data_IF_288983905371
#
_entry.id   IF_288983905371
#
_cell.length_a   1.000
_cell.length_b   1.000
_cell.length_c   1.000
_cell.angle_alpha   90.00
_cell.angle_beta   90.00
_cell.angle_gamma   90.00
#
_symmetry.space_group_name_H-M   'P 1'
#
loop_
_entity.id
_entity.type
_entity.pdbx_description
1 polymer ?
#
# COMPACT_ATOMS: atom_id res chain seq x y z
N UNK A 1 -14.09 10.29 -23.69
CA UNK A 1 -13.16 10.58 -22.20
C UNK A 1 -13.97 11.22 -21.41
N UNK A 2 -14.18 10.80 -20.06
CA UNK A 2 -14.65 11.42 -18.91
C UNK A 2 -13.75 12.34 -18.00
N UNK A 3 -12.66 12.26 -18.02
CA UNK A 3 -11.85 12.53 -17.53
C UNK A 3 -10.57 13.15 -18.30
N UNK A 4 -10.46 14.51 -18.84
CA UNK A 4 -9.57 14.86 -19.81
C UNK A 4 -8.05 15.08 -19.74
N UNK A 5 -7.05 14.19 -18.78
CA UNK A 5 -6.10 14.55 -18.33
C UNK A 5 -5.01 14.66 -19.56
N UNK A 6 -4.33 15.18 -19.91
CA UNK A 6 -2.81 15.66 -20.65
C UNK A 6 -2.46 14.28 -20.41
N UNK A 7 -2.15 13.70 -21.46
CA UNK A 7 -1.48 12.20 -21.64
C UNK A 7 -0.56 12.24 -22.03
N UNK A 8 -0.21 13.56 -22.47
CA UNK A 8 1.60 13.17 -22.91
C UNK A 8 2.25 13.66 -21.40
N UNK A 9 1.62 14.62 -20.70
CA UNK A 9 2.51 14.93 -19.34
C UNK A 9 1.60 14.02 -18.31
N UNK A 10 1.05 13.84 -17.87
CA UNK A 10 -0.05 12.56 -17.43
C UNK A 10 0.03 11.34 -17.81
N UNK A 11 0.45 10.67 -18.55
CA UNK A 11 0.09 9.30 -18.92
C UNK A 11 -0.65 8.35 -17.66
N UNK A 12 0.17 8.37 -16.76
CA UNK A 12 -0.39 7.75 -15.60
C UNK A 12 -1.64 7.85 -14.80
N UNK A 13 -1.96 9.68 -14.85
CA UNK A 13 -3.27 9.53 -14.42
C UNK A 13 -4.45 9.10 -15.05
N UNK A 14 -4.27 8.76 -16.94
CA UNK A 14 -5.26 8.31 -17.58
C UNK A 14 -5.19 6.67 -17.90
N UNK A 15 -3.83 6.55 -17.50
CA UNK A 15 -3.91 4.48 -17.81
C UNK A 15 -3.54 4.29 -16.68
N UNK A 16 -3.07 4.35 -15.72
CA UNK A 16 -3.04 4.09 -13.94
C UNK A 16 -4.42 3.95 -13.20
N UNK A 17 -5.07 5.05 -13.57
CA UNK A 17 -6.32 4.59 -12.97
C UNK A 17 -7.32 3.98 -13.84
N UNK A 18 -7.63 3.66 -15.11
CA UNK A 18 -8.40 3.03 -15.93
C UNK A 18 -7.93 1.61 -15.41
N UNK A 19 -6.37 1.34 -15.69
CA UNK A 19 -5.80 -0.13 -15.20
C UNK A 19 -6.51 -0.08 -13.82
N UNK A 20 -6.48 0.36 -12.89
CA UNK A 20 -6.95 0.42 -11.32
C UNK A 20 -8.39 0.20 -11.28
N UNK A 21 -9.27 0.82 -12.22
CA UNK A 21 -10.58 0.67 -12.10
C UNK A 21 -11.63 -0.34 -12.76
N UNK A 22 -10.50 -0.84 -13.89
CA UNK A 22 -10.46 -2.37 -15.02
C UNK A 22 -10.64 -3.21 -13.99
N UNK A 23 -9.30 -3.44 -13.04
CA UNK A 23 -9.25 -4.56 -12.21
C UNK A 23 -10.49 -4.52 -11.19
N UNK A 24 -10.65 -3.40 -10.36
CA UNK A 24 -11.88 -3.55 -9.42
C UNK A 24 -12.91 -4.44 -10.34
N UNK A 25 -13.63 -3.95 -11.34
CA UNK A 25 -14.55 -4.14 -11.94
C UNK A 25 -14.81 -5.76 -12.67
N UNK A 26 -13.30 -6.16 -12.94
CA UNK A 26 -13.19 -7.78 -13.43
C UNK A 26 -12.97 -8.32 -12.12
N UNK A 27 -12.87 -8.12 -10.89
CA UNK A 27 -12.86 -8.94 -9.49
C UNK A 27 -14.01 -8.96 -9.49
N UNK A 28 -14.98 -7.58 -9.35
CA UNK A 28 -16.04 -7.77 -8.49
C UNK A 28 -16.88 -8.88 -9.56
N UNK A 29 -16.77 -8.73 -10.61
CA UNK A 29 -17.76 -9.85 -11.72
C UNK A 29 -16.87 -11.16 -11.47
N UNK A 30 -15.72 -11.22 -11.01
CA UNK A 30 -15.03 -12.29 -10.98
C UNK A 30 -15.83 -13.54 -9.83
N UNK A 31 -15.95 -12.33 -8.06
CA UNK A 31 -16.54 -12.56 -7.35
C UNK A 31 -18.05 -13.17 -7.42
N UNK A 32 -19.06 -12.24 -7.81
CA UNK A 32 -20.81 -12.46 -8.12
C UNK A 32 -20.09 -14.06 -8.90
N UNK A 33 -19.74 -14.59 -9.97
CA UNK A 33 -19.55 -15.83 -10.82
C UNK A 33 -19.28 -16.94 -9.97
N UNK A 34 -18.00 -16.42 -8.97
CA UNK A 34 -17.85 -17.11 -8.19
C UNK A 34 -18.76 -17.82 -6.84
N UNK A 35 -19.23 -16.57 -6.32
CA UNK A 35 -20.49 -16.85 -5.47
C UNK A 35 -21.93 -17.46 -5.82
N UNK A 36 -22.02 -17.27 -7.09
CA UNK A 36 -23.02 -17.98 -7.69
C UNK A 36 -22.69 -19.71 -8.51
N UNK A 37 -21.14 -19.77 -8.32
CA UNK A 37 -20.97 -21.43 -8.55
C UNK A 37 -21.04 -21.86 -7.19
N UNK A 38 -19.92 -21.30 -5.98
CA UNK A 38 -20.08 -21.72 -4.80
C UNK A 38 -21.37 -21.70 -3.95
N UNK A 39 -22.72 -21.04 -4.24
CA UNK A 39 -24.00 -20.94 -3.56
C UNK A 39 -24.71 -21.77 -2.36
N UNK A 40 -24.05 -23.40 -3.22
CA UNK A 40 -23.86 -24.69 -2.45
C UNK A 40 -22.83 -25.15 -1.36
N UNK A 41 -21.42 -24.37 -1.35
CA UNK A 41 -20.82 -24.75 -0.86
C UNK A 41 -20.42 -23.03 0.58
N UNK A 42 -21.02 -22.99 1.73
CA UNK A 42 -20.81 -21.64 2.24
C UNK A 42 -19.42 -22.08 3.11
N UNK A 43 -18.89 -22.90 3.36
CA UNK A 43 -18.07 -23.09 3.77
C UNK A 43 -16.50 -22.64 3.27
N UNK A 44 -16.53 -23.11 1.95
CA UNK A 44 -15.74 -22.23 0.47
C UNK A 44 -15.47 -20.83 0.27
N UNK A 45 -17.01 -20.71 0.82
CA UNK A 45 -16.76 -18.85 0.53
C UNK A 45 -16.49 -18.47 1.45
N UNK A 46 -16.81 -18.82 3.20
CA UNK A 46 -15.52 -18.07 4.01
C UNK A 46 -14.51 -18.49 3.73
N UNK A 47 -14.37 -19.28 3.42
CA UNK A 47 -12.62 -19.43 3.07
C UNK A 47 -11.92 -18.81 2.03
N UNK A 48 -12.51 -18.72 1.24
CA UNK A 48 -12.02 -17.34 -0.16
C UNK A 48 -12.28 -16.19 0.86
N UNK A 49 -13.32 -15.79 0.86
CA UNK A 49 -13.88 -14.19 1.70
C UNK A 49 -12.07 -14.26 2.87
N UNK A 50 -12.45 -15.13 3.51
CA UNK A 50 -11.00 -15.03 4.16
C UNK A 50 -9.45 -14.74 3.78
N UNK A 51 -9.33 -15.93 2.95
CA UNK A 51 -8.17 -15.26 2.20
C UNK A 51 -7.98 -13.82 1.64
N UNK A 52 -9.16 -13.12 0.52
CA UNK A 52 -9.49 -12.13 0.28
C UNK A 52 -8.74 -10.78 1.12
N UNK A 53 -9.47 -11.00 2.79
CA UNK A 53 -9.13 -10.22 3.57
C UNK A 53 -7.61 -10.11 4.17
N UNK A 54 -6.71 -11.07 3.58
CA UNK A 54 -5.44 -10.99 4.45
C UNK A 54 -4.50 -11.03 3.25
N UNK A 55 -4.41 -10.78 2.16
CA UNK A 55 -3.59 -10.93 0.85
C UNK A 55 -4.09 -9.75 -0.26
N UNK A 56 -2.53 -9.58 -1.25
CA UNK A 56 -2.83 -8.30 -1.80
C UNK A 56 -4.16 -8.84 -2.87
N UNK A 57 -5.27 -8.21 -3.26
CA UNK A 57 -5.83 -8.42 -4.07
C UNK A 57 -5.54 -9.02 -5.24
N UNK A 58 -6.07 -10.63 -5.63
CA UNK A 58 -5.48 -11.01 -6.93
C UNK A 58 -5.54 -10.08 -8.57
N UNK A 59 -6.34 -9.16 -8.46
CA UNK A 59 -6.73 -8.22 -9.64
C UNK A 59 -5.31 -7.23 -9.53
N UNK A 60 -4.95 -6.95 -8.43
CA UNK A 60 -3.82 -5.94 -8.63
C UNK A 60 -2.46 -6.84 -8.50
N UNK A 61 -2.36 -8.27 -8.48
CA UNK A 61 -0.93 -8.85 -8.44
C UNK A 61 -0.54 -8.63 -10.03
N UNK A 62 -0.52 -8.75 -10.93
CA UNK A 62 -0.35 -7.84 -12.51
C UNK A 62 0.45 -6.80 -12.23
N UNK A 63 -0.48 -5.73 -11.59
CA UNK A 63 0.32 -4.32 -11.51
C UNK A 63 1.81 -3.89 -10.37
N UNK A 64 1.39 -4.29 -9.38
CA UNK A 64 2.39 -4.86 -8.68
C UNK A 64 3.62 -5.51 -9.05
N UNK A 65 3.60 -6.61 -9.64
CA UNK A 65 4.92 -7.64 -10.91
C UNK A 65 5.34 -6.78 -11.69
N UNK A 66 4.59 -5.99 -12.64
CA UNK A 66 4.91 -4.76 -13.32
C UNK A 66 5.86 -3.76 -12.99
N UNK A 67 5.48 -3.27 -11.49
CA UNK A 67 5.98 -2.05 -11.19
C UNK A 67 7.20 -2.61 -10.61
N UNK A 68 6.99 -3.74 -9.68
CA UNK A 68 8.18 -3.90 -8.96
C UNK A 68 9.39 -4.47 -10.10
N UNK A 69 9.45 -5.12 -10.97
CA UNK A 69 10.01 -5.41 -11.94
C UNK A 69 10.95 -4.51 -12.93
N UNK A 70 10.38 -3.14 -13.05
CA UNK A 70 10.54 -1.72 -13.72
C UNK A 70 11.28 -1.68 -12.47
N UNK A 71 10.71 -1.21 -11.04
CA UNK A 71 11.89 -0.80 -9.80
C UNK A 71 13.42 -1.74 -10.37
N UNK A 72 13.03 -2.75 -10.11
CA UNK A 72 14.49 -3.73 -10.26
C UNK A 72 15.32 -3.50 -10.97
N UNK A 73 14.68 -2.86 -12.48
CA UNK A 73 15.52 -3.06 -13.52
C UNK A 73 16.41 -2.24 -13.83
N UNK A 74 16.35 -1.31 -13.03
CA UNK A 74 17.32 0.35 -13.21
C UNK A 74 16.57 0.70 -14.27
N UNK A 75 16.05 0.84 -14.99
CA UNK A 75 15.17 1.19 -15.98
C UNK A 75 13.35 2.35 -15.63
N UNK A 76 13.90 2.40 -14.52
CA UNK A 76 12.84 3.02 -14.15
C UNK A 76 12.54 4.34 -14.56
N UNK A 77 11.73 5.46 -14.94
CA UNK A 77 11.58 6.93 -14.84
C UNK A 77 10.61 7.76 -13.59
N UNK A 78 11.11 8.73 -13.38
CA UNK A 78 9.46 9.23 -13.08
C UNK A 78 8.28 9.28 -13.76
N UNK A 79 7.36 9.21 -13.07
CA UNK A 79 5.84 9.41 -14.04
C UNK A 79 5.81 10.60 -14.22
N UNK A 80 6.39 11.83 -14.07
CA UNK A 80 6.41 12.90 -14.62
C UNK A 80 7.30 13.15 -16.15
N UNK A 81 7.89 12.08 -16.81
CA UNK A 81 8.45 12.23 -17.69
C UNK A 81 7.11 12.28 -19.07
N UNK A 82 7.84 12.98 -19.34
CA UNK A 82 6.66 13.09 -20.46
C UNK A 82 6.52 11.53 -21.77
N UNK A 83 5.68 11.87 -22.01
CA UNK A 83 5.25 10.11 -22.79
C UNK A 83 6.57 9.66 -24.10
N UNK A 84 6.67 10.67 -24.60
CA UNK A 84 7.13 10.53 -25.41
C UNK A 84 8.81 10.62 -25.53
N UNK A 85 9.57 10.89 -24.26
CA UNK A 85 10.44 10.74 -23.62
C UNK A 85 11.17 9.80 -22.69
N UNK A 86 9.98 8.86 -22.62
CA UNK A 86 10.53 7.45 -22.12
C UNK A 86 11.66 6.88 -22.80
N UNK A 87 13.10 6.48 -22.57
CA UNK A 87 14.30 5.52 -23.47
C UNK A 87 13.31 4.29 -23.82
N UNK A 88 12.29 3.65 -23.00
CA UNK A 88 11.77 2.61 -23.51
C UNK A 88 10.11 2.10 -23.52
N UNK A 89 9.63 1.69 -24.58
CA UNK A 89 8.11 1.42 -24.43
C UNK A 89 8.06 0.00 -23.22
N UNK A 90 8.80 -0.65 -22.53
CA UNK A 90 8.76 -1.54 -21.34
C UNK A 90 8.61 -0.36 -20.44
N UNK A 91 9.45 0.60 -20.34
CA UNK A 91 9.61 1.88 -19.36
C UNK A 91 8.31 2.65 -18.83
N UNK A 92 7.93 3.20 -20.28
CA UNK A 92 6.58 3.86 -20.17
C UNK A 92 4.96 2.90 -19.81
N UNK A 93 5.26 1.75 -20.35
CA UNK A 93 4.13 0.58 -20.25
C UNK A 93 3.92 0.45 -19.06
N UNK A 94 5.15 0.22 -17.70
CA UNK A 94 4.73 -0.36 -16.72
C UNK A 94 4.96 1.28 -15.72
N UNK A 95 5.58 1.73 -16.02
CA UNK A 95 5.37 3.23 -15.30
C UNK A 95 3.93 3.47 -15.31
N UNK A 96 3.56 3.88 -16.70
CA UNK A 96 2.22 4.75 -16.71
C UNK A 96 1.04 3.82 -16.30
N UNK A 97 0.58 2.12 -16.68
CA UNK A 97 -0.46 1.62 -16.30
C UNK A 97 -0.31 0.44 -15.03
N UNK A 98 1.46 -0.04 -14.64
CA UNK A 98 1.38 -0.90 -13.31
C UNK A 98 1.95 0.31 -12.11
N UNK A 99 2.79 0.72 -12.57
CA UNK A 99 2.84 1.76 -11.40
C UNK A 99 1.81 2.97 -10.66
N UNK A 100 1.33 3.25 -12.12
CA UNK A 100 0.15 4.51 -12.04
C UNK A 100 -1.31 3.82 -11.33
N UNK A 101 -1.06 2.27 -11.45
CA UNK A 101 -2.38 1.47 -10.65
C UNK A 101 -2.22 1.53 -9.53
N UNK A 102 -0.85 1.03 -9.00
CA UNK A 102 -0.32 1.05 -8.04
C UNK A 102 -0.09 2.18 -7.00
N UNK A 103 0.01 3.16 -7.77
CA UNK A 103 -0.24 4.78 -6.91
C UNK A 103 -1.42 4.35 -6.13
N UNK A 104 -2.86 3.82 -6.57
CA UNK A 104 -4.17 4.23 -6.25
C UNK A 104 -4.39 3.39 -4.86
N UNK A 105 -3.40 2.15 -5.36
CA UNK A 105 -3.31 1.30 -4.15
C UNK A 105 -2.49 1.64 -2.91
N UNK A 106 -1.83 2.50 -3.27
CA UNK A 106 -0.49 2.53 -1.63
C UNK A 106 -1.47 3.73 -1.35
N UNK A 107 -2.30 4.84 -2.18
CA UNK A 107 -2.63 5.68 -1.55
C UNK A 107 -4.02 5.30 -0.16
N UNK A 108 -4.52 4.24 -0.83
CA UNK A 108 -5.61 3.01 -0.20
C UNK A 108 -4.92 2.09 0.84
N UNK A 109 -3.60 1.98 1.33
CA UNK A 109 -2.60 1.54 2.17
C UNK A 109 -2.70 2.85 3.21
N UNK A 110 -2.08 4.11 2.80
CA UNK A 110 -1.56 5.15 3.75
C UNK A 110 -2.84 5.49 4.20
N UNK A 111 -4.17 6.11 3.78
CA UNK A 111 -5.60 6.69 4.17
C UNK A 111 -6.64 5.82 4.51
N UNK A 112 -6.48 4.31 4.56
CA UNK A 112 -7.32 3.06 4.21
C UNK A 112 -8.25 3.20 3.74
N UNK A 113 -8.83 2.18 2.59
CA UNK A 113 -9.83 1.94 1.63
C UNK A 113 -10.65 2.46 1.37
N UNK A 114 -11.37 2.59 2.33
CA UNK A 114 -13.15 3.32 2.29
C UNK A 114 -12.35 4.85 2.26
N UNK A 115 -11.06 5.48 2.68
CA UNK A 115 -10.96 7.23 2.42
C UNK A 115 -10.10 7.07 1.24
N UNK A 116 -9.93 6.19 0.53
CA UNK A 116 -9.26 5.89 -0.57
C UNK A 116 -10.76 6.28 -1.73
N UNK A 117 -11.57 5.54 -1.21
CA UNK A 117 -12.88 4.96 -2.48
C UNK A 117 -13.97 6.14 -2.11
N UNK A 118 -13.76 7.49 -1.29
CA UNK A 118 -14.34 8.43 -1.03
C UNK A 118 -13.68 9.33 -2.12
N UNK A 119 -12.29 9.42 -1.85
CA UNK A 119 -11.81 10.73 -2.93
C UNK A 119 -11.68 9.89 -4.54
N UNK A 120 -11.78 8.91 -4.52
CA UNK A 120 -11.66 8.62 -6.46
C UNK A 120 -13.20 8.66 -6.57
N UNK A 121 -14.25 8.88 -5.64
CA UNK A 121 -15.90 9.34 -6.02
C UNK A 121 -15.45 11.15 -5.76
N UNK A 122 -15.43 11.62 -5.42
CA UNK A 122 -15.27 12.82 -5.14
C UNK A 122 -13.92 13.43 -6.20
N UNK A 123 -12.92 13.07 -6.56
CA UNK A 123 -11.79 13.35 -7.37
C UNK A 123 -13.31 13.06 -9.03
N UNK A 124 -13.92 12.25 -9.55
CA UNK A 124 -14.57 12.14 -10.67
C UNK A 124 -15.87 13.12 -10.38
N UNK A 125 -16.53 13.08 -9.85
CA UNK A 125 -17.61 14.18 -9.16
C UNK A 125 -17.49 15.69 -9.69
N UNK A 126 -15.84 16.28 -9.49
CA UNK A 126 -15.14 17.50 -9.19
C UNK A 126 -14.73 17.91 -10.73
N UNK A 127 -14.00 16.66 -11.16
CA UNK A 127 -13.44 16.48 -12.36
C UNK A 127 -14.25 16.15 -13.87
N UNK A 128 -14.84 15.03 -13.51
CA UNK A 128 -16.06 14.56 -14.45
C UNK A 128 -16.15 15.58 -16.00
N UNK A 129 -15.70 15.62 -17.45
CA UNK A 129 -15.56 16.71 -18.25
C UNK A 129 -14.56 17.74 -18.20
N UNK A 130 -13.77 17.47 -17.43
CA UNK A 130 -12.62 18.51 -16.89
C UNK A 130 -11.03 17.98 -17.50
N UNK A 131 -9.87 18.91 -17.56
CA UNK A 131 -8.42 18.31 -17.63
C UNK A 131 -7.85 18.36 -16.31
N UNK A 132 -7.80 17.41 -15.23
CA UNK A 132 -7.42 17.54 -14.48
C UNK A 132 -5.23 17.00 -14.21
N UNK A 133 -4.98 17.77 -13.35
CA UNK A 133 -3.41 17.16 -13.40
C UNK A 133 -3.11 16.71 -11.95
N UNK A 134 -2.34 15.91 -11.38
CA UNK A 134 -1.65 15.40 -9.99
C UNK A 134 -1.64 15.78 -8.86
N UNK A 135 -2.06 17.66 -8.91
CA UNK A 135 -2.28 17.99 -7.67
C UNK A 135 -3.72 18.51 -7.05
N UNK A 136 -4.07 18.58 -8.16
CA UNK A 136 -5.57 18.09 -8.12
C UNK A 136 -6.36 17.14 -7.61
N UNK A 137 -6.18 15.95 -7.65
CA UNK A 137 -5.96 14.87 -7.31
C UNK A 137 -5.52 14.68 -5.70
N UNK A 138 -4.42 15.17 -5.53
CA UNK A 138 -3.61 15.14 -4.21
C UNK A 138 -4.42 15.96 -3.51
N UNK A 139 -4.94 17.42 -3.22
CA UNK A 139 -5.82 18.24 -2.76
C UNK A 139 -7.34 17.67 -2.31
N UNK A 140 -7.88 16.94 -3.22
CA UNK A 140 -9.23 16.38 -2.90
C UNK A 140 -8.68 15.03 -1.61
N UNK A 141 -7.58 14.39 -2.08
CA UNK A 141 -6.67 13.25 -1.42
C UNK A 141 -6.88 14.01 0.00
N UNK A 142 -6.22 14.63 0.65
CA UNK A 142 -5.82 15.58 1.71
C UNK A 142 -6.95 16.06 2.42
N UNK A 143 -7.96 16.61 1.44
CA UNK A 143 -9.10 16.93 2.29
C UNK A 143 -10.55 16.25 2.48
N UNK A 144 -10.26 14.49 1.75
CA UNK A 144 -11.13 13.58 2.34
C UNK A 144 -10.52 13.02 3.43
N UNK A 145 -9.05 12.98 3.49
CA UNK A 145 -7.98 11.70 4.32
C UNK A 145 -7.89 12.71 5.74
N UNK A 146 -7.71 14.51 5.92
CA UNK A 146 -7.68 15.19 6.50
C UNK A 146 -5.55 14.65 7.21
N UNK A 147 -5.29 14.43 6.10
CA UNK A 147 -3.74 14.21 6.37
C UNK A 147 -2.86 15.28 5.04
N UNK A 148 -1.29 15.80 5.35
CA UNK A 148 -0.93 16.19 4.11
C UNK A 148 -0.15 14.77 3.01
N UNK A 149 -0.21 14.92 1.91
CA UNK A 149 0.42 14.01 1.13
C UNK A 149 1.03 14.51 0.10
N UNK A 150 1.54 15.57 -0.08
CA UNK A 150 2.37 16.61 -0.93
C UNK A 150 3.78 15.64 -0.77
N UNK A 151 4.31 14.72 0.12
CA UNK A 151 5.49 13.83 0.27
C UNK A 151 4.99 12.45 -0.63
N UNK A 152 3.87 12.07 -0.53
CA UNK A 152 3.69 11.10 -1.39
C UNK A 152 3.23 11.11 -2.87
N UNK A 153 2.81 12.44 -2.86
CA UNK A 153 3.15 12.48 -4.23
C UNK A 153 4.15 13.09 -5.18
N UNK A 154 5.48 13.82 -4.18
CA UNK A 154 6.61 13.85 -4.47
C UNK A 154 7.72 12.62 -4.72
N UNK A 155 7.72 11.72 -3.77
CA UNK A 155 8.17 10.54 -3.86
C UNK A 155 7.67 9.60 -4.96
N UNK A 156 6.76 9.39 -4.90
CA UNK A 156 6.10 8.57 -5.40
C UNK A 156 6.09 8.80 -7.56
N UNK A 157 5.38 10.01 -7.74
CA UNK A 157 5.52 10.69 -9.13
C UNK A 157 6.60 11.15 -9.71
N UNK A 158 7.34 11.88 -8.45
CA UNK A 158 8.38 12.93 -9.21
C UNK A 158 9.59 11.95 -8.97
N UNK A 159 9.81 10.99 -8.75
CA UNK A 159 11.31 9.93 -8.81
C UNK A 159 10.76 8.81 -8.88
N UNK A 160 12.08 8.16 -8.59
CA UNK A 160 12.10 6.53 -9.18
C UNK A 160 12.46 5.93 -7.49
N UNK A 161 12.51 6.45 -6.57
CA UNK A 161 12.69 6.30 -5.15
C UNK A 161 11.65 4.65 -4.79
N UNK A 162 12.16 4.06 -4.17
CA UNK A 162 11.59 2.56 -3.70
C UNK A 162 10.92 2.69 -2.20
N UNK A 163 10.19 1.64 -1.88
CA UNK A 163 9.89 1.45 -0.33
C UNK A 163 10.55 0.29 -0.15
N UNK A 164 11.21 -0.25 0.62
CA UNK A 164 11.73 -1.60 1.51
C UNK A 164 11.91 -0.78 3.05
N UNK A 165 11.30 -1.79 3.37
CA UNK A 165 11.35 -1.88 5.01
C UNK A 165 11.54 -3.13 5.54
N UNK A 166 12.07 -3.68 6.92
CA UNK A 166 12.52 -4.64 7.03
C UNK A 166 12.52 -4.75 8.67
N UNK A 167 12.37 -6.18 8.98
CA UNK A 167 12.77 -5.98 10.83
C UNK A 167 14.16 -6.43 10.95
N UNK A 168 14.74 -5.38 11.43
CA UNK A 168 16.25 -5.73 12.04
C UNK A 168 17.05 -6.42 13.11
N UNK A 169 15.66 -6.12 14.28
CA UNK A 169 16.01 -7.15 15.69
C UNK A 169 15.18 -7.15 16.65
N UNK A 170 15.44 -8.46 17.28
CA UNK A 170 14.10 -8.20 18.54
C UNK A 170 15.16 -8.90 20.00
N UNK A 171 14.51 -8.41 21.11
CA UNK A 171 15.11 -8.39 22.65
C UNK A 171 14.11 -8.23 23.33
N UNK A 172 14.33 -9.08 24.62
CA UNK A 172 13.15 -8.87 25.86
C UNK A 172 13.84 -7.81 26.58
N UNK A 173 12.89 -7.22 27.09
CA UNK A 173 13.43 -5.94 28.23
C UNK A 173 12.00 -5.89 28.91
N UNK A 174 12.29 -6.07 30.16
CA UNK A 174 11.01 -5.58 31.13
C UNK A 174 9.85 -6.61 31.13
N UNK A 175 10.10 -7.90 30.32
CA UNK A 175 8.83 -8.90 30.36
C UNK A 175 8.04 -8.53 28.88
N UNK A 176 8.80 -7.63 28.09
CA UNK A 176 8.02 -7.38 26.54
C UNK A 176 9.16 -7.37 25.78
N UNK A 177 8.62 -8.01 24.50
CA UNK A 177 9.48 -8.16 23.36
C UNK A 177 9.53 -6.63 22.66
N UNK A 178 10.94 -6.12 22.20
CA UNK A 178 11.04 -5.02 21.94
C UNK A 178 11.45 -5.66 20.20
N UNK A 179 10.97 -4.81 18.91
CA UNK A 179 11.30 -4.64 17.75
C UNK A 179 11.51 -3.93 17.29
N UNK A 180 12.90 -4.03 16.43
CA UNK A 180 14.04 -3.25 15.92
C UNK A 180 12.74 -2.83 14.42
N UNK A 181 12.58 -2.19 13.64
CA UNK A 181 12.05 -1.92 12.61
C UNK A 181 13.32 -1.03 11.73
N UNK A 182 13.65 -1.42 10.45
CA UNK A 182 14.41 -0.39 9.96
C UNK A 182 13.70 -0.40 8.55
N UNK A 183 14.43 1.02 7.82
CA UNK A 183 13.86 1.39 6.21
C UNK A 183 15.53 1.62 5.34
N UNK A 184 15.70 0.47 4.66
CA UNK A 184 16.31 0.30 3.48
C UNK A 184 15.59 1.19 2.08
N UNK A 185 14.61 1.37 1.81
CA UNK A 185 14.06 2.12 0.93
C UNK A 185 14.39 3.50 1.23
N UNK A 186 14.19 4.35 0.20
CA UNK A 186 14.46 5.89 0.29
C UNK A 186 13.09 7.06 0.31
N UNK A 187 12.01 5.69 -0.05
CA UNK A 187 10.37 5.90 -0.29
C UNK A 187 9.90 6.10 1.48
N UNK A 188 9.47 7.30 2.29
CA UNK A 188 8.96 6.34 3.68
C UNK A 188 7.52 6.28 3.56
N UNK A 189 6.97 5.22 4.09
CA UNK A 189 5.52 4.94 4.45
C UNK A 189 5.02 5.25 5.77
N UNK A 190 4.09 5.18 6.08
CA UNK A 190 3.07 4.50 7.45
C UNK A 190 3.67 3.25 7.56
N UNK A 191 3.62 2.59 8.79
CA UNK A 191 3.92 0.92 8.76
C UNK A 191 2.59 0.04 9.69
N UNK A 192 2.30 -0.66 8.89
CA UNK A 192 1.04 -1.93 10.04
C UNK A 192 2.24 -3.03 10.25
N UNK A 193 2.55 -3.39 11.39
CA UNK A 193 3.37 -4.43 12.25
C UNK A 193 1.77 -5.58 12.51
N UNK A 194 2.37 -6.45 12.34
CA UNK A 194 1.25 -7.95 13.38
C UNK A 194 1.97 -8.81 13.92
N UNK A 195 1.95 -8.73 15.12
CA UNK A 195 3.36 -9.60 15.74
C UNK A 195 1.98 -10.82 16.53
N UNK A 196 2.15 -12.29 16.19
CA UNK A 196 1.74 -13.87 16.43
C UNK A 196 2.38 -14.26 17.38
N UNK A 197 1.68 -14.74 18.34
CA UNK A 197 2.36 -15.13 19.67
C UNK A 197 1.88 -16.90 19.34
N UNK A 198 2.36 -17.72 20.69
CA UNK A 198 2.23 -19.06 20.57
C UNK A 198 0.82 -19.63 20.89
N UNK A 199 -0.06 -18.83 21.79
CA UNK A 199 -1.38 -19.27 21.77
C UNK A 199 -2.34 -18.79 20.83
N UNK A 200 -1.67 -18.21 19.60
CA UNK A 200 -2.68 -18.21 18.62
C UNK A 200 -3.14 -16.76 18.39
N UNK A 201 -3.25 -16.19 19.60
CA UNK A 201 -3.47 -14.54 19.73
C UNK A 201 -2.55 -13.22 18.87
N UNK A 202 -3.00 -12.14 18.38
CA UNK A 202 -1.59 -11.55 17.56
C UNK A 202 -2.01 -10.14 18.14
N UNK A 203 -1.18 -9.06 18.13
CA UNK A 203 -1.23 -7.76 18.42
C UNK A 203 -0.91 -6.86 17.12
N UNK A 204 -2.03 -6.11 16.75
CA UNK A 204 -1.65 -4.76 15.79
C UNK A 204 -0.93 -3.71 16.34
N UNK A 205 0.57 -2.97 15.50
CA UNK A 205 0.67 -1.88 15.90
C UNK A 205 0.68 -1.31 14.41
N UNK A 206 0.35 0.01 14.30
CA UNK A 206 0.79 1.30 13.42
C UNK A 206 1.68 2.56 14.13
N UNK A 207 2.52 2.45 12.82
CA UNK A 207 3.18 3.68 13.13
C UNK A 207 3.30 4.61 11.77
N UNK A 208 2.61 5.83 12.32
CA UNK A 208 2.43 7.15 11.22
C UNK A 208 3.69 7.31 10.77
N UNK A 209 3.58 8.24 9.68
CA UNK A 209 4.73 8.77 8.76
C UNK A 209 4.40 10.35 9.56
N UNK A 210 5.82 10.82 10.09
CA UNK A 210 6.01 11.98 10.27
C UNK A 210 5.33 13.17 9.22
N UNK A 211 5.58 12.80 7.99
CA UNK A 211 5.29 13.80 6.72
C UNK A 211 3.73 13.68 6.49
N UNK A 212 2.68 12.78 7.29
CA UNK A 212 1.41 12.77 7.05
C UNK A 212 0.72 13.42 7.87
N UNK A 213 1.08 14.11 9.14
CA UNK A 213 0.58 14.83 10.01
C UNK A 213 -0.84 14.49 10.42
N UNK A 214 -1.40 13.07 10.28
CA UNK A 214 -2.39 12.32 10.66
C UNK A 214 -2.18 10.99 10.59
N UNK A 215 -2.63 10.24 10.92
CA UNK A 215 -3.30 9.18 11.51
C UNK A 215 -4.64 8.01 10.50
N UNK A 216 -4.05 7.09 9.42
CA UNK A 216 -5.51 6.79 9.35
C UNK A 216 -6.20 5.50 10.22
N UNK A 217 -7.63 5.56 10.16
CA UNK A 217 -8.33 4.95 11.03
C UNK A 217 -7.98 3.56 10.94
N UNK A 218 -8.19 2.57 12.31
CA UNK A 218 -7.94 1.10 12.02
C UNK A 218 -9.09 0.41 11.03
N UNK A 219 -8.16 -0.62 10.41
CA UNK A 219 -8.79 -1.18 9.15
C UNK A 219 -9.66 -2.61 9.99
N UNK A 220 -10.29 -3.63 9.22
CA UNK A 220 -11.01 -4.90 9.74
C UNK A 220 -10.21 -5.64 10.58
N UNK A 221 -9.93 -6.11 11.67
CA UNK A 221 -9.03 -6.85 12.78
C UNK A 221 -8.22 -6.07 12.81
N UNK A 222 -8.42 -4.53 13.22
CA UNK A 222 -7.04 -3.90 14.03
C UNK A 222 -7.84 -2.88 14.96
N UNK A 223 -8.68 -3.18 15.80
CA UNK A 223 -9.69 -1.86 16.12
C UNK A 223 -8.61 -2.00 17.39
N UNK A 224 -7.99 -2.70 18.21
CA UNK A 224 -7.40 -2.53 19.44
C UNK A 224 -5.86 -2.36 19.04
N UNK A 225 -5.46 -1.81 17.69
CA UNK A 225 -3.84 -1.74 17.41
C UNK A 225 -3.65 -0.74 18.33
N UNK A 226 -2.06 -0.89 18.58
CA UNK A 226 -1.55 0.18 19.41
C UNK A 226 -0.84 1.43 18.45
N UNK A 227 -1.00 2.36 18.64
CA UNK A 227 -0.66 3.48 17.49
C UNK A 227 0.49 4.22 18.30
N UNK A 228 1.57 4.06 17.71
CA UNK A 228 2.93 5.18 18.76
C UNK A 228 2.82 6.18 18.00
N UNK A 229 4.05 6.86 18.26
CA UNK A 229 4.39 8.37 17.62
C UNK A 229 4.92 8.60 16.09
N UNK A 230 4.69 9.44 15.53
CA UNK A 230 5.01 9.34 14.19
C UNK A 230 6.80 9.17 13.85
N UNK A 231 6.92 8.02 13.09
CA UNK A 231 8.39 7.55 12.43
C UNK A 231 8.49 8.94 11.42
N UNK A 232 9.76 9.85 12.06
CA UNK A 232 10.55 10.98 11.80
C UNK A 232 11.18 10.26 10.17
N UNK A 233 10.91 10.78 9.31
CA UNK A 233 11.39 10.20 8.01
C UNK A 233 12.83 10.08 8.04
N UNK A 234 13.61 10.79 8.31
CA UNK A 234 15.12 11.07 8.66
C UNK A 234 15.73 9.71 9.30
N UNK A 235 14.94 9.01 10.14
CA UNK A 235 15.75 8.28 11.04
C UNK A 235 15.55 7.06 10.32
N UNK A 236 16.14 6.18 10.40
CA UNK A 236 16.53 4.74 9.76
C UNK A 236 15.73 3.33 9.85
N UNK A 237 15.26 3.39 11.03
CA UNK A 237 15.49 2.47 12.35
C UNK A 237 14.13 3.23 13.19
N UNK A 238 13.19 2.21 13.78
CA UNK A 238 11.95 2.60 15.08
C UNK A 238 11.88 1.43 15.66
N UNK A 239 11.86 1.56 17.15
CA UNK A 239 11.74 0.86 17.90
C UNK A 239 9.89 0.57 17.93
N UNK A 240 9.33 -0.90 18.53
CA UNK A 240 7.74 -1.15 18.98
C UNK A 240 8.22 -2.01 19.64
N UNK A 241 7.31 -2.21 20.44
CA UNK A 241 7.66 -3.36 22.08
C UNK A 241 6.16 -4.33 21.90
N UNK A 242 5.93 -5.19 22.12
CA UNK A 242 4.27 -6.10 22.70
C UNK A 242 4.31 -5.56 24.15
N UNK A 243 3.19 -6.50 24.36
CA UNK A 243 3.01 -6.82 25.58
C UNK A 243 3.44 -8.11 25.92
N UNK A 244 4.48 -8.98 25.39
CA UNK A 244 4.20 -10.82 25.73
C UNK A 244 5.61 -10.44 25.58
N UNK A 245 6.22 -11.18 26.28
CA UNK A 245 7.91 -11.81 26.56
C UNK A 245 8.27 -12.45 24.79
N UNK A 246 9.05 -12.54 24.91
CA UNK A 246 9.96 -13.04 23.58
C UNK A 246 9.84 -14.07 22.86
N UNK A 247 9.85 -15.23 24.16
CA UNK A 247 9.45 -16.63 24.36
C UNK A 247 7.71 -16.54 23.84
N UNK A 248 6.98 -16.20 23.71
CA UNK A 248 6.19 -16.60 23.47
C UNK A 248 5.59 -15.92 21.71
N UNK A 249 6.47 -15.64 21.34
CA UNK A 249 6.96 -14.68 19.64
C UNK A 249 6.82 -15.83 18.47
N UNK A 250 6.09 -15.82 17.90
CA UNK A 250 6.41 -16.77 16.83
C UNK A 250 6.74 -16.44 15.85
N UNK A 251 6.05 -15.26 15.12
CA UNK A 251 5.99 -13.89 14.07
C UNK A 251 5.84 -12.40 14.30
N UNK A 252 6.74 -11.80 13.50
CA UNK A 252 6.81 -10.87 13.20
C UNK A 252 6.31 -10.22 11.51
N UNK A 253 5.54 -9.89 10.87
CA UNK A 253 5.38 -9.44 9.75
C UNK A 253 4.87 -7.81 9.78
N UNK A 254 6.05 -7.08 8.87
CA UNK A 254 5.29 -6.07 8.48
C UNK A 254 4.69 -5.85 6.96
N UNK A 255 3.47 -4.98 7.06
CA UNK A 255 1.95 -5.18 6.11
C UNK A 255 1.85 -6.73 5.82
N UNK A 256 1.03 -7.07 7.04
CA UNK A 256 0.63 -8.40 6.47
C UNK A 256 -0.31 -8.64 4.68
N UNK A 257 -1.28 -7.37 5.04
CA UNK A 257 -1.90 -7.43 3.67
C UNK A 257 -1.17 -6.89 2.16
N UNK A 258 0.08 -7.46 2.47
CA UNK A 258 0.91 -7.35 0.98
C UNK A 258 0.50 -5.94 0.41
N UNK A 259 -0.11 -5.01 0.66
CA UNK A 259 -0.65 -3.83 0.04
C UNK A 259 0.48 -2.95 -0.49
N UNK A 260 1.24 -2.69 0.78
CA UNK A 260 2.69 -1.82 0.39
C UNK A 260 3.63 -2.57 -0.74
N UNK A 261 3.84 -1.50 -1.51
CA UNK A 261 4.75 -2.04 -2.89
C UNK A 261 5.95 -2.13 -2.80
N UNK A 262 6.61 -2.31 -1.26
CA UNK A 262 8.16 -3.25 -0.77
C UNK A 262 8.62 -3.72 -1.96
N UNK A 263 10.10 -3.39 -1.93
CA UNK A 263 10.86 -3.89 -3.28
C UNK A 263 11.34 -5.42 -2.77
N UNK A 264 11.79 -5.26 -1.16
CA UNK A 264 12.09 -6.90 -0.95
C UNK A 264 11.43 -6.95 0.06
N UNK A 265 9.98 -8.14 0.17
CA UNK A 265 9.15 -8.24 0.99
C UNK A 265 9.70 -9.74 1.90
N UNK A 266 11.06 -10.07 1.38
CA UNK A 266 11.52 -11.51 2.58
C UNK A 266 11.67 -11.21 3.83
N UNK A 267 12.21 -9.20 3.91
CA UNK A 267 12.68 -9.08 5.18
C UNK A 267 11.59 -8.08 5.79
N UNK A 268 10.44 -8.24 5.16
CA UNK A 268 9.17 -7.65 5.95
C UNK A 268 8.84 -8.81 6.94
N UNK A 269 9.31 -9.96 7.35
CA UNK A 269 8.31 -11.18 7.97
C UNK A 269 10.00 -11.83 8.41
N UNK A 270 9.45 -11.98 10.15
CA UNK A 270 10.60 -12.83 11.08
C UNK A 270 9.59 -13.68 11.86
N UNK A 271 10.20 -15.59 11.11
CA UNK A 271 9.64 -16.08 12.00
C UNK A 271 10.58 -16.73 13.09
N UNK A 272 10.26 -16.81 14.31
CA UNK A 272 10.98 -17.82 15.22
C UNK A 272 11.00 -18.97 15.21
N UNK A 273 11.47 -19.64 15.31
CA UNK A 273 11.76 -21.30 15.67
C UNK A 273 12.73 -21.44 16.90
N UNK A 274 11.60 -22.34 17.46
CA UNK A 274 11.64 -22.43 19.41
C UNK A 274 11.78 -24.19 19.54
#
# INVERSE_FOLDING_TARGET
MVLGTNESLHAWMDEGKTEWATNLVEEAYRQQVSRKRLADNPAELRKQDSIALNTLPRYHASNYNGYLALAKSGREEPLTTHADHFNTNYAYSNAAYSKGAVFIEQLGYIVGAPVRDRIMLEYYRQWKFKSPNPNDLIRIAEKESNMILDWYQMYWVNTTKTIDYGIDSLWEAGGATNIRLRRDGQMPMPIDVKVTFKDGSSEWHYVPLSLMFGTKAAEEGQQNRMVYDAWKWTHPTYNIATKKPLTEVVSVEIDPSHRMADLERKNNKLELKW
#
